data_IF_259880681989
#
_entry.id   IF_259880681989
#
_cell.length_a   1.000
_cell.length_b   1.000
_cell.length_c   1.000
_cell.angle_alpha   90.00
_cell.angle_beta   90.00
_cell.angle_gamma   90.00
#
_symmetry.space_group_name_H-M   'P 1'
#
loop_
_entity.id
_entity.type
_entity.pdbx_description
1 polymer ?
#
# COMPACT_ATOMS: atom_id res chain seq x y z
N UNK A 1 77.06 5.50 -46.06
CA UNK A 1 76.52 4.25 -45.12
C UNK A 1 75.59 4.99 -44.32
N UNK A 2 74.31 4.51 -44.72
CA UNK A 2 73.58 3.13 -44.17
C UNK A 2 72.97 4.49 -42.70
N UNK A 3 71.80 3.98 -42.07
CA UNK A 3 70.41 3.04 -42.55
C UNK A 3 69.05 3.46 -41.97
N UNK A 4 67.88 3.75 -42.86
CA UNK A 4 66.90 2.94 -41.82
C UNK A 4 66.27 3.43 -40.86
N UNK A 5 65.20 4.05 -40.95
CA UNK A 5 63.61 3.66 -41.09
C UNK A 5 63.81 2.80 -38.89
N UNK A 6 62.64 3.40 -38.25
CA UNK A 6 61.69 2.91 -37.44
C UNK A 6 60.76 3.89 -37.25
N UNK A 7 59.50 3.96 -37.70
CA UNK A 7 58.38 4.14 -36.72
C UNK A 7 58.08 2.79 -35.73
N UNK A 8 57.72 3.58 -34.24
CA UNK A 8 56.66 2.41 -34.06
C UNK A 8 55.79 3.26 -33.14
N UNK A 9 54.95 2.69 -33.95
CA UNK A 9 53.41 2.10 -33.35
C UNK A 9 53.79 1.33 -32.16
N UNK A 10 53.09 1.96 -30.94
CA UNK A 10 52.50 1.21 -29.86
C UNK A 10 51.52 1.00 -30.04
N UNK A 11 50.78 0.13 -30.43
CA UNK A 11 49.14 -0.37 -30.63
C UNK A 11 48.64 -1.23 -29.24
N UNK A 12 48.61 -0.49 -27.87
CA UNK A 12 48.30 -1.26 -26.99
C UNK A 12 46.32 -1.69 -27.41
N UNK A 13 46.04 -2.58 -27.86
CA UNK A 13 44.87 -3.03 -27.86
C UNK A 13 44.39 -3.95 -26.70
N UNK A 14 43.87 -2.86 -25.77
CA UNK A 14 43.01 -4.10 -24.52
C UNK A 14 41.92 -3.91 -25.47
N UNK A 15 41.74 -5.50 -26.11
CA UNK A 15 40.27 -6.38 -25.91
C UNK A 15 39.56 -6.05 -24.71
N UNK A 16 38.79 -5.06 -25.04
CA UNK A 16 37.56 -5.21 -23.72
C UNK A 16 36.38 -6.09 -24.56
N UNK A 17 36.08 -7.26 -23.68
CA UNK A 17 35.99 -8.51 -23.52
C UNK A 17 34.07 -7.92 -23.24
N UNK A 18 33.56 -6.96 -24.77
CA UNK A 18 31.53 -7.17 -24.32
C UNK A 18 31.67 -8.59 -23.94
N UNK A 19 31.08 -8.81 -22.77
CA UNK A 19 30.02 -9.18 -22.13
C UNK A 19 28.98 -8.88 -22.52
N UNK A 20 28.42 -9.33 -23.91
CA UNK A 20 26.74 -9.36 -24.28
C UNK A 20 26.41 -9.94 -23.26
N UNK A 21 25.46 -9.15 -22.24
CA UNK A 21 24.22 -10.02 -21.60
C UNK A 21 23.27 -10.19 -22.59
N UNK A 22 23.08 -10.72 -22.76
CA UNK A 22 21.69 -11.51 -23.59
C UNK A 22 20.36 -10.72 -22.84
N UNK A 23 19.97 -10.42 -24.01
CA UNK A 23 18.24 -9.49 -24.02
C UNK A 23 17.36 -10.63 -22.62
N UNK A 24 17.14 -9.49 -21.46
CA UNK A 24 16.52 -10.04 -20.52
C UNK A 24 14.96 -9.38 -21.16
N UNK A 25 14.67 -10.96 -21.61
CA UNK A 25 13.15 -10.49 -21.84
C UNK A 25 12.15 -10.46 -20.86
N UNK A 26 11.42 -9.26 -20.58
CA UNK A 26 10.71 -8.54 -19.85
C UNK A 26 9.39 -8.57 -20.61
N UNK A 27 8.69 -8.96 -19.08
CA UNK A 27 7.08 -8.82 -19.53
C UNK A 27 6.55 -7.77 -20.32
N UNK A 28 5.32 -7.83 -21.25
CA UNK A 28 5.42 -6.56 -21.98
C UNK A 28 4.60 -5.56 -21.46
N UNK A 29 4.56 -4.07 -21.61
CA UNK A 29 3.68 -3.30 -21.09
C UNK A 29 2.13 -2.91 -21.79
N UNK A 30 1.48 -3.31 -21.26
CA UNK A 30 0.03 -3.49 -20.89
C UNK A 30 -0.66 -2.41 -21.63
N UNK A 31 -1.26 -3.03 -23.19
CA UNK A 31 -1.89 -1.87 -23.77
C UNK A 31 -3.42 -2.14 -23.04
N UNK A 32 -3.21 -0.64 -22.50
CA UNK A 32 -4.35 -0.18 -21.85
C UNK A 32 -5.31 1.23 -22.79
N UNK A 33 -6.41 1.33 -22.99
CA UNK A 33 -7.21 2.03 -24.25
C UNK A 33 -7.12 3.63 -23.46
N UNK A 34 -6.57 3.91 -22.51
CA UNK A 34 -6.37 5.56 -22.30
C UNK A 34 -5.66 6.53 -21.65
N UNK A 35 -4.25 6.19 -22.96
CA UNK A 35 -3.37 7.03 -22.66
C UNK A 35 -2.52 6.80 -21.53
N UNK A 36 -2.66 5.91 -20.53
CA UNK A 36 -1.75 5.53 -19.49
C UNK A 36 -0.54 4.75 -20.03
N UNK A 37 -0.35 4.20 -21.01
CA UNK A 37 1.06 3.80 -21.33
C UNK A 37 1.78 4.15 -22.69
N UNK A 38 2.96 4.46 -22.49
CA UNK A 38 3.59 5.27 -24.05
C UNK A 38 4.87 4.65 -24.01
N UNK A 39 4.95 3.29 -23.89
CA UNK A 39 6.13 2.62 -24.62
C UNK A 39 7.32 3.20 -23.43
N UNK A 40 7.85 4.21 -23.41
CA UNK A 40 8.98 4.57 -22.39
C UNK A 40 8.66 5.07 -21.02
N UNK A 41 7.35 5.29 -20.83
CA UNK A 41 6.43 5.65 -19.00
C UNK A 41 4.99 5.24 -19.15
N UNK A 42 4.73 4.65 -17.97
CA UNK A 42 3.12 4.51 -17.44
C UNK A 42 2.79 5.80 -16.63
N UNK A 43 1.15 6.09 -16.42
CA UNK A 43 1.07 6.91 -15.06
C UNK A 43 -0.25 5.83 -14.66
N UNK A 44 -0.63 5.83 -13.18
CA UNK A 44 -1.25 5.51 -12.61
C UNK A 44 -3.00 6.55 -12.61
N UNK A 45 -3.01 7.25 -12.99
CA UNK A 45 -4.03 8.12 -13.12
C UNK A 45 -3.86 9.50 -14.22
N UNK A 46 -5.08 9.85 -14.90
CA UNK A 46 -5.45 10.72 -15.83
C UNK A 46 -6.20 11.60 -15.23
N UNK A 47 -7.12 11.77 -14.30
CA UNK A 47 -7.85 12.51 -13.65
C UNK A 47 -7.57 12.84 -12.42
N UNK A 48 -7.45 13.96 -12.05
CA UNK A 48 -7.36 14.72 -10.70
C UNK A 48 -8.55 15.43 -10.10
N UNK A 49 -9.10 15.52 -8.92
CA UNK A 49 -9.92 16.10 -8.34
C UNK A 49 -9.80 17.69 -7.96
N UNK A 50 -10.56 18.10 -7.42
CA UNK A 50 -10.75 19.67 -7.41
C UNK A 50 -9.72 20.37 -6.12
N UNK A 51 -10.18 19.44 -5.13
CA UNK A 51 -8.85 19.44 -4.29
C UNK A 51 -7.42 19.14 -4.10
N UNK A 52 -7.32 19.10 -5.50
CA UNK A 52 -5.50 18.29 -5.60
C UNK A 52 -5.06 16.89 -5.38
N UNK A 53 -3.86 16.57 -5.70
CA UNK A 53 -3.76 15.19 -5.42
C UNK A 53 -2.80 14.53 -6.35
N UNK A 54 -2.06 13.71 -5.45
CA UNK A 54 -1.00 13.11 -6.37
C UNK A 54 -1.31 11.85 -6.88
N UNK A 55 -0.24 11.65 -7.90
CA UNK A 55 -0.15 10.46 -9.37
C UNK A 55 1.33 9.70 -9.32
N UNK A 56 1.71 8.87 -10.06
CA UNK A 56 3.07 8.24 -9.94
C UNK A 56 2.60 7.78 -11.87
N UNK A 57 3.98 8.19 -12.21
CA UNK A 57 4.93 7.92 -13.33
C UNK A 57 5.80 6.98 -13.26
N UNK A 58 5.86 5.71 -14.15
CA UNK A 58 6.92 4.80 -13.81
C UNK A 58 7.39 4.68 -15.63
N UNK A 59 9.18 4.98 -15.36
CA UNK A 59 9.69 5.13 -16.52
C UNK A 59 10.68 4.07 -16.96
N UNK A 60 10.26 3.07 -18.23
CA UNK A 60 11.53 2.53 -18.52
C UNK A 60 12.39 3.00 -19.40
N UNK A 61 13.25 2.45 -19.23
CA UNK A 61 14.51 3.83 -20.33
C UNK A 61 15.89 3.37 -20.16
N UNK A 62 16.68 2.84 -21.01
CA UNK A 62 18.11 2.26 -20.45
C UNK A 62 18.96 3.40 -20.81
N UNK A 63 18.77 4.79 -20.36
CA UNK A 63 19.52 5.32 -19.99
C UNK A 63 18.60 6.96 -19.51
N UNK A 64 19.59 8.43 -19.45
CA UNK A 64 18.98 9.40 -18.79
C UNK A 64 17.67 9.92 -19.38
N UNK A 65 16.73 10.28 -18.32
CA UNK A 65 15.51 10.93 -18.94
C UNK A 65 15.05 12.20 -18.22
N UNK A 66 14.38 12.90 -18.55
CA UNK A 66 13.78 14.12 -17.97
C UNK A 66 12.53 14.26 -18.49
N UNK A 67 11.66 15.05 -17.11
CA UNK A 67 9.77 15.28 -17.45
C UNK A 67 10.08 16.49 -16.79
N UNK A 68 9.27 16.99 -17.41
CA UNK A 68 8.70 18.31 -17.39
C UNK A 68 7.07 18.48 -16.86
N UNK A 69 6.36 19.26 -15.97
CA UNK A 69 4.93 19.82 -16.45
C UNK A 69 4.71 21.09 -16.79
N UNK A 70 3.65 21.14 -18.15
CA UNK A 70 3.38 22.47 -18.73
C UNK A 70 3.18 23.60 -18.05
N UNK A 71 2.48 23.27 -16.80
CA UNK A 71 2.42 23.98 -15.57
C UNK A 71 2.71 23.80 -14.13
N UNK A 72 2.04 25.15 -13.37
CA UNK A 72 2.91 25.45 -12.10
C UNK A 72 2.54 25.05 -10.91
N UNK A 73 0.79 24.64 -11.23
CA UNK A 73 0.50 24.28 -9.78
C UNK A 73 0.10 22.45 -10.37
N UNK A 74 1.29 22.37 -11.07
CA UNK A 74 1.44 21.04 -11.24
C UNK A 74 2.96 20.54 -11.02
N UNK A 75 3.41 20.04 -9.86
CA UNK A 75 5.02 19.40 -9.82
C UNK A 75 5.24 18.31 -9.82
N UNK A 76 6.40 17.99 -9.83
CA UNK A 76 7.09 16.70 -9.93
C UNK A 76 8.12 16.58 -9.23
N UNK A 77 8.14 15.55 -8.35
CA UNK A 77 9.25 14.73 -7.30
C UNK A 77 10.40 14.92 -7.84
N UNK A 78 10.88 14.88 -9.01
CA UNK A 78 12.30 15.35 -9.84
C UNK A 78 11.59 15.18 -11.51
N UNK A 79 12.80 16.35 -12.08
CA UNK A 79 13.23 16.37 -13.27
C UNK A 79 13.21 15.78 -14.17
N UNK A 80 14.50 14.55 -13.56
CA UNK A 80 15.06 13.79 -14.14
C UNK A 80 15.53 12.69 -13.48
N UNK A 81 16.19 11.65 -14.21
CA UNK A 81 16.59 10.15 -13.94
C UNK A 81 17.40 9.48 -15.11
N UNK A 82 17.76 8.22 -14.47
CA UNK A 82 18.82 7.45 -14.75
C UNK A 82 18.02 5.98 -14.74
N UNK A 83 17.99 5.11 -15.80
CA UNK A 83 17.35 4.08 -16.00
C UNK A 83 15.86 4.33 -15.92
N UNK A 84 15.33 2.97 -15.35
CA UNK A 84 13.93 2.95 -14.93
C UNK A 84 13.68 3.73 -13.45
N UNK A 85 12.52 4.20 -13.62
CA UNK A 85 11.95 5.55 -12.33
C UNK A 85 10.80 5.33 -12.26
N UNK A 86 10.70 5.82 -10.91
CA UNK A 86 9.35 6.36 -10.57
C UNK A 86 9.15 8.17 -10.37
N UNK A 87 8.35 9.05 -10.65
CA UNK A 87 8.43 10.21 -10.58
C UNK A 87 6.87 10.47 -10.03
N UNK A 88 7.14 11.01 -8.86
CA UNK A 88 5.47 11.32 -8.04
C UNK A 88 5.09 12.33 -8.21
N UNK A 89 4.00 12.70 -9.35
CA UNK A 89 3.60 14.26 -9.28
C UNK A 89 2.93 14.47 -8.31
N UNK A 90 1.84 15.85 -8.18
CA UNK A 90 1.39 16.86 -7.36
C UNK A 90 0.55 17.44 -7.75
N UNK A 91 -0.64 18.22 -8.18
CA UNK A 91 -1.25 19.12 -8.28
C UNK A 91 -2.40 19.93 -7.14
N UNK A 92 -1.61 21.29 -7.20
CA UNK A 92 -2.65 21.90 -6.12
C UNK A 92 -4.31 21.99 -6.48
N UNK A 93 -4.56 22.15 -5.41
CA UNK A 93 -6.50 22.46 -5.36
C UNK A 93 -6.55 23.72 -6.42
N UNK A 94 -7.84 23.12 -7.11
CA UNK A 94 -8.63 23.99 -8.09
C UNK A 94 -9.55 24.58 -7.53
N UNK A 95 -10.07 26.14 -7.68
CA UNK A 95 -11.12 26.33 -7.21
C UNK A 95 -11.98 27.29 -8.50
N UNK A 96 -11.46 27.04 -9.61
CA UNK A 96 -11.69 27.89 -10.77
C UNK A 96 -12.47 26.71 -11.70
N UNK A 97 -12.65 26.96 -12.50
CA UNK A 97 -13.12 25.90 -13.68
C UNK A 97 -12.07 24.14 -14.09
N UNK A 98 -12.26 23.34 -14.46
CA UNK A 98 -11.61 22.10 -15.00
C UNK A 98 -11.03 22.98 -15.76
N UNK A 99 -9.23 22.05 -15.40
CA UNK A 99 -8.11 22.41 -16.20
C UNK A 99 -7.57 20.88 -16.35
N UNK A 100 -6.51 21.18 -17.14
CA UNK A 100 -5.61 20.13 -17.63
C UNK A 100 -4.27 20.66 -17.72
N UNK A 101 -2.97 19.67 -17.48
CA UNK A 101 -1.80 19.61 -17.73
C UNK A 101 -1.13 18.20 -18.05
N UNK A 102 0.02 18.79 -19.26
CA UNK A 102 0.78 17.46 -19.89
C UNK A 102 1.81 17.15 -18.90
N UNK A 103 2.31 16.21 -18.96
CA UNK A 103 3.44 15.48 -18.29
C UNK A 103 4.37 15.47 -19.60
N UNK A 104 4.99 15.22 -19.53
CA UNK A 104 6.11 15.05 -20.20
C UNK A 104 7.35 14.38 -19.94
N UNK A 105 8.00 13.51 -20.95
CA UNK A 105 9.33 12.75 -20.55
C UNK A 105 9.76 12.58 -21.32
N UNK A 106 11.07 12.64 -21.76
CA UNK A 106 11.82 12.28 -23.04
C UNK A 106 13.29 11.44 -22.20
N UNK A 107 13.34 10.50 -23.11
CA UNK A 107 14.26 9.54 -22.94
C UNK A 107 15.19 9.24 -24.01
N UNK A 108 16.43 9.87 -24.68
CA UNK A 108 16.76 10.15 -25.66
C UNK A 108 15.99 10.70 -26.88
N UNK A 109 15.75 9.65 -27.94
CA UNK A 109 15.19 10.41 -28.95
C UNK A 109 13.58 9.90 -28.56
N UNK A 110 12.97 9.07 -27.80
CA UNK A 110 11.59 8.70 -27.27
C UNK A 110 10.77 9.57 -26.81
N UNK A 111 9.72 10.01 -26.53
CA UNK A 111 8.83 11.20 -25.86
C UNK A 111 7.30 10.25 -25.14
N UNK A 112 7.39 10.21 -24.27
CA UNK A 112 6.08 10.09 -24.02
C UNK A 112 5.28 11.41 -23.00
N UNK A 113 4.11 11.22 -23.31
CA UNK A 113 3.04 12.92 -23.14
C UNK A 113 1.77 12.43 -22.48
N UNK A 114 1.54 13.03 -20.67
CA UNK A 114 -0.04 11.99 -20.18
C UNK A 114 0.04 13.61 -19.77
N UNK A 115 -1.99 13.49 -20.93
CA UNK A 115 -2.47 14.60 -20.39
C UNK A 115 -3.74 14.63 -19.48
N UNK A 116 -3.29 15.15 -17.83
CA UNK A 116 -3.89 15.17 -17.21
C UNK A 116 -5.21 16.25 -16.46
N UNK A 117 -6.56 15.70 -16.40
CA UNK A 117 -7.67 16.68 -16.15
C UNK A 117 -7.54 16.98 -14.83
N UNK A 118 -8.17 17.79 -14.43
CA UNK A 118 -8.20 18.54 -12.83
C UNK A 118 -9.44 19.62 -12.66
N UNK A 119 -10.66 18.73 -11.93
CA UNK A 119 -12.19 19.06 -12.10
C UNK A 119 -12.16 20.35 -11.49
N UNK A 120 -13.02 21.21 -11.86
CA UNK A 120 -13.83 22.79 -11.12
C UNK A 120 -13.84 22.48 -9.79
N UNK A 121 -13.48 23.13 -9.04
CA UNK A 121 -13.49 23.94 -7.78
C UNK A 121 -14.86 24.45 -7.09
N UNK A 122 -15.70 24.40 -8.10
CA UNK A 122 -17.58 25.12 -7.51
C UNK A 122 -18.49 23.91 -7.22
N UNK A 123 -18.25 23.22 -5.80
CA UNK A 123 -18.91 22.09 -5.31
C UNK A 123 -19.99 21.07 -5.73
N UNK A 124 -19.15 20.19 -6.04
CA UNK A 124 -19.24 18.44 -6.40
C UNK A 124 -18.30 18.17 -5.43
N UNK A 125 -18.10 18.10 -3.87
CA UNK A 125 -17.45 17.70 -3.58
C UNK A 125 -18.41 16.50 -1.88
N UNK A 126 -18.53 15.76 -2.48
CA UNK A 126 -18.86 14.39 -1.30
C UNK A 126 -18.29 13.79 -1.29
N UNK A 127 -17.90 13.95 0.49
CA UNK A 127 -17.23 12.96 1.88
C UNK A 127 -18.14 11.57 1.12
N UNK A 128 -17.06 10.74 1.30
CA UNK A 128 -16.59 9.77 0.29
C UNK A 128 -17.39 8.84 -0.71
N UNK A 129 -17.12 9.41 -1.94
CA UNK A 129 -17.81 8.71 -3.07
C UNK A 129 -16.72 7.33 -3.12
N UNK A 130 -17.58 5.97 -2.99
CA UNK A 130 -16.72 4.51 -3.14
C UNK A 130 -16.13 4.36 -4.33
N UNK A 131 -16.29 5.70 -5.23
CA UNK A 131 -15.83 5.53 -7.01
C UNK A 131 -14.63 6.15 -6.72
N UNK A 132 -14.22 7.39 -5.20
CA UNK A 132 -12.56 7.91 -5.62
C UNK A 132 -11.98 8.51 -4.56
N UNK A 133 -11.50 7.24 -3.38
CA UNK A 133 -11.51 7.68 -2.29
C UNK A 133 -10.05 8.40 -2.23
N UNK A 134 -9.42 8.84 -1.11
CA UNK A 134 -8.16 9.45 -1.35
C UNK A 134 -6.98 9.30 -2.10
N UNK A 135 -5.99 9.59 -2.86
CA UNK A 135 -4.93 8.87 -3.49
C UNK A 135 -4.33 8.02 -3.53
N UNK A 136 -4.73 7.49 -2.03
CA UNK A 136 -3.98 6.13 -1.88
C UNK A 136 -4.87 5.28 -1.64
N UNK A 137 -6.17 5.42 -2.28
CA UNK A 137 -6.85 4.04 -2.48
C UNK A 137 -6.89 3.29 -4.14
N UNK A 138 -6.34 3.90 -5.02
CA UNK A 138 -5.91 3.03 -5.81
C UNK A 138 -4.43 2.27 -5.28
N UNK A 139 -4.14 2.00 -4.26
CA UNK A 139 -2.75 1.29 -3.90
C UNK A 139 -3.27 -0.09 -3.60
N UNK A 140 -2.74 -1.23 -4.39
CA UNK A 140 -2.75 -2.62 -3.46
C UNK A 140 -3.19 -2.88 -2.95
N UNK A 141 -2.70 -2.75 -1.73
CA UNK A 141 -2.83 -3.22 -0.46
C UNK A 141 -4.29 -2.90 -0.45
N UNK A 142 -5.24 -1.86 -0.93
CA UNK A 142 -6.80 -0.62 -0.19
C UNK A 142 -7.56 -1.81 -1.24
N UNK A 143 -8.08 -2.97 0.04
CA UNK A 143 -9.83 -3.11 -0.43
C UNK A 143 -10.11 -2.19 -1.03
N UNK A 144 -11.36 -2.84 -2.03
CA UNK A 144 -12.34 -1.76 -2.50
C UNK A 144 -13.24 -1.20 -1.73
N UNK A 145 -13.30 -0.02 -1.76
CA UNK A 145 -14.36 0.83 -0.57
C UNK A 145 -15.87 0.54 -0.56
N UNK A 146 -16.05 0.54 0.66
CA UNK A 146 -17.57 0.33 1.05
C UNK A 146 -18.20 1.70 0.13
N UNK A 147 -17.43 3.03 0.50
CA UNK A 147 -17.80 4.21 0.50
C UNK A 147 -19.41 4.73 1.31
N UNK A 148 -19.82 5.70 1.05
CA UNK A 148 -20.83 6.15 1.62
C UNK A 148 -20.61 7.27 2.61
N UNK A 149 -21.47 7.78 2.86
CA UNK A 149 -20.80 9.34 3.93
C UNK A 149 -20.35 8.57 5.51
N UNK A 150 -20.94 7.13 6.35
CA UNK A 150 -20.57 7.00 7.08
C UNK A 150 -19.41 6.11 7.57
N UNK A 151 -18.96 5.90 6.11
CA UNK A 151 -16.94 5.01 5.88
C UNK A 151 -16.19 5.82 6.22
N UNK A 152 -15.15 5.90 6.99
CA UNK A 152 -13.88 7.03 6.49
C UNK A 152 -13.13 6.26 6.10
N UNK A 153 -12.55 6.79 4.96
CA UNK A 153 -11.47 6.29 4.33
C UNK A 153 -10.34 7.27 4.63
N UNK A 154 -9.13 7.03 5.80
CA UNK A 154 -8.15 7.94 5.62
C UNK A 154 -7.22 6.71 5.65
N UNK A 155 -5.45 7.68 5.38
CA UNK A 155 -4.22 7.16 5.18
C UNK A 155 -3.53 7.70 5.77
N UNK A 156 -2.90 7.53 7.16
CA UNK A 156 -1.70 7.98 8.26
C UNK A 156 -0.38 7.69 7.32
N UNK A 157 0.39 8.93 7.38
CA UNK A 157 1.87 8.72 6.83
C UNK A 157 2.63 10.03 7.66
N UNK A 158 4.11 9.02 7.25
CA UNK A 158 5.40 10.15 7.77
C UNK A 158 5.92 10.48 6.65
N UNK A 159 6.96 11.46 7.24
CA UNK A 159 7.90 11.83 6.21
C UNK A 159 9.84 11.05 6.25
N UNK A 160 9.82 10.20 5.46
CA UNK A 160 11.48 9.54 5.54
C UNK A 160 12.05 9.95 4.77
N UNK A 161 13.22 10.70 5.23
CA UNK A 161 14.63 10.85 3.77
C UNK A 161 13.69 11.49 3.17
N UNK A 162 12.75 12.85 2.99
CA UNK A 162 12.15 13.66 2.59
C UNK A 162 10.85 13.30 1.73
N UNK A 163 11.16 12.14 1.80
CA UNK A 163 9.62 11.25 0.73
C UNK A 163 8.36 11.11 1.92
N UNK A 164 6.99 11.07 1.66
CA UNK A 164 5.89 10.39 2.03
C UNK A 164 5.98 9.19 2.17
N UNK A 165 5.74 8.49 3.28
CA UNK A 165 5.66 7.29 3.64
C UNK A 165 4.60 6.65 4.08
N UNK A 166 3.46 5.57 3.85
CA UNK A 166 2.46 5.55 4.44
C UNK A 166 2.65 4.78 5.70
N UNK A 167 2.49 5.13 6.49
CA UNK A 167 2.29 4.25 7.82
C UNK A 167 0.89 3.18 7.72
N UNK A 168 0.19 3.04 7.28
CA UNK A 168 -1.59 2.68 7.40
C UNK A 168 -2.30 3.22 6.92
N UNK A 169 -3.49 2.70 6.05
CA UNK A 169 -4.65 3.25 6.09
C UNK A 169 -5.67 2.58 6.67
N UNK A 170 -6.81 2.90 6.63
CA UNK A 170 -8.12 2.10 7.12
C UNK A 170 -9.23 2.59 6.62
N UNK A 171 -10.64 1.88 6.79
CA UNK A 171 -11.86 2.20 6.73
C UNK A 171 -12.75 2.36 7.71
N UNK A 172 -12.94 3.09 8.17
CA UNK A 172 -13.92 2.95 9.51
C UNK A 172 -15.44 3.22 9.39
N UNK A 173 -16.03 2.62 10.02
CA UNK A 173 -17.29 2.60 10.06
C UNK A 173 -18.35 3.52 11.45
N UNK A 174 -18.71 4.38 11.09
CA UNK A 174 -19.07 5.25 11.77
C UNK A 174 -20.50 4.80 13.03
N UNK A 175 -21.13 4.09 12.29
CA UNK A 175 -22.20 3.42 12.52
C UNK A 175 -21.89 2.07 13.87
N UNK A 176 -21.10 1.95 13.48
CA UNK A 176 -20.50 0.52 14.59
C UNK A 176 -19.34 1.11 15.34
N UNK A 177 -19.05 2.28 15.11
CA UNK A 177 -17.62 2.71 16.06
C UNK A 177 -16.53 1.89 15.92
N UNK A 178 -16.09 1.69 14.62
CA UNK A 178 -15.39 -0.04 14.11
C UNK A 178 -14.64 -0.30 13.08
N UNK A 179 -13.23 -0.31 13.54
CA UNK A 179 -12.79 -0.69 11.18
C UNK A 179 -13.09 -1.39 10.93
N UNK A 180 -13.38 -1.52 10.00
CA UNK A 180 -13.85 -2.91 8.78
C UNK A 180 -12.48 -3.40 8.36
N UNK A 181 -11.44 -2.52 7.62
CA UNK A 181 -10.21 -2.97 7.76
C UNK A 181 -8.86 -1.82 8.01
N UNK A 182 -7.71 -2.16 8.22
CA UNK A 182 -6.42 -1.51 8.07
C UNK A 182 -5.68 -2.45 7.10
N UNK A 183 -4.85 -1.50 6.20
CA UNK A 183 -4.24 -2.11 5.37
C UNK A 183 -3.11 -1.38 4.98
N UNK A 184 -1.97 -1.60 4.96
CA UNK A 184 -0.01 -1.46 5.38
C UNK A 184 0.90 -2.20 3.87
N UNK A 185 1.92 -1.22 3.65
CA UNK A 185 3.11 -2.28 2.96
C UNK A 185 4.22 -2.45 3.99
N UNK A 186 5.23 -3.16 3.66
CA UNK A 186 6.38 -3.42 4.30
C UNK A 186 7.07 -3.83 2.91
N UNK A 187 8.05 -2.49 3.21
CA UNK A 187 9.50 -2.10 2.09
C UNK A 187 10.56 -1.83 2.73
N UNK A 188 11.54 -2.13 2.27
CA UNK A 188 13.31 -1.84 2.80
C UNK A 188 13.07 -0.37 4.09
N UNK A 189 12.18 -0.03 3.82
CA UNK A 189 11.88 1.42 5.26
C UNK A 189 10.96 1.09 5.80
N UNK A 190 10.03 0.83 5.84
CA UNK A 190 8.96 0.41 7.13
C UNK A 190 9.57 -0.83 7.31
N UNK A 191 9.97 -1.87 7.00
CA UNK A 191 10.22 -2.87 7.74
C UNK A 191 11.73 -2.99 8.98
N UNK A 192 11.95 -1.59 8.72
CA UNK A 192 13.37 -0.95 9.66
C UNK A 192 12.62 -0.83 11.01
N UNK A 193 13.56 -1.58 12.07
CA UNK A 193 13.66 -1.23 13.61
C UNK A 193 14.80 0.04 14.23
N UNK A 194 14.05 1.27 14.32
CA UNK A 194 14.81 2.02 14.64
C UNK A 194 13.96 2.80 15.55
N UNK A 195 12.92 2.46 16.03
CA UNK A 195 12.57 2.89 17.69
C UNK A 195 11.95 1.69 18.29
N UNK A 196 11.76 1.53 19.50
CA UNK A 196 11.23 0.91 20.26
C UNK A 196 9.51 1.52 20.53
N UNK A 197 8.50 0.76 20.81
CA UNK A 197 7.27 1.11 21.72
C UNK A 197 6.56 1.97 22.47
N UNK A 198 6.09 3.33 22.57
CA UNK A 198 6.22 3.98 23.18
C UNK A 198 4.10 4.01 24.01
N UNK A 199 3.18 3.27 23.51
CA UNK A 199 2.14 2.93 24.51
C UNK A 199 1.29 4.88 24.10
N UNK A 200 1.54 5.23 22.62
CA UNK A 200 0.81 6.64 22.70
C UNK A 200 -0.32 6.86 22.69
N UNK A 201 -1.53 6.20 23.41
CA UNK A 201 -2.80 5.66 23.09
C UNK A 201 -3.69 7.36 23.21
N UNK A 202 -4.37 7.59 22.04
CA UNK A 202 -5.28 8.75 21.61
C UNK A 202 -6.43 8.87 20.89
N UNK A 203 -7.29 9.23 20.83
CA UNK A 203 -8.17 9.25 20.02
C UNK A 203 -8.27 9.85 18.50
N UNK A 204 -8.58 9.25 17.43
CA UNK A 204 -8.28 9.29 15.90
C UNK A 204 -8.79 11.02 15.72
N UNK A 205 -7.97 12.06 15.43
CA UNK A 205 -8.32 13.36 15.13
C UNK A 205 -9.42 12.96 13.61
N UNK A 206 -9.15 12.79 12.85
CA UNK A 206 -9.82 12.37 11.47
C UNK A 206 -11.32 11.63 11.50
N UNK A 207 -11.82 11.32 12.64
CA UNK A 207 -13.27 10.96 12.78
C UNK A 207 -13.67 11.97 13.82
N UNK A 208 -15.10 12.28 13.31
CA UNK A 208 -15.71 13.17 14.31
C UNK A 208 -15.56 12.37 15.25
N UNK A 209 -16.21 13.76 16.75
CA UNK A 209 -16.21 13.65 18.21
C UNK A 209 -17.21 12.86 18.91
N UNK A 210 -18.39 12.32 17.50
CA UNK A 210 -19.63 11.60 18.06
C UNK A 210 -19.17 10.04 17.62
N UNK A 211 -18.26 9.77 16.71
CA UNK A 211 -18.20 8.69 16.31
C UNK A 211 -17.13 7.80 16.26
N UNK A 212 -15.88 8.46 17.03
CA UNK A 212 -14.44 8.28 17.13
C UNK A 212 -14.42 7.18 18.39
N UNK A 213 -14.17 6.52 19.12
CA UNK A 213 -13.47 5.37 20.59
C UNK A 213 -12.77 6.49 20.99
N UNK A 214 -12.77 6.09 22.03
CA UNK A 214 -11.47 6.48 23.20
C UNK A 214 -11.33 5.32 24.16
N UNK A 215 -10.30 5.19 25.57
CA UNK A 215 -9.88 4.51 26.48
C UNK A 215 -11.38 3.90 26.94
N UNK A 216 -12.14 4.58 27.43
CA UNK A 216 -12.98 3.73 28.26
C UNK A 216 -14.37 2.91 27.06
N UNK A 217 -14.26 2.77 25.88
CA UNK A 217 -15.01 1.90 25.23
C UNK A 217 -14.04 0.40 25.06
N UNK A 218 -13.13 0.22 25.63
CA UNK A 218 -12.06 -0.99 25.72
C UNK A 218 -12.23 -1.22 27.04
N UNK A 219 -12.73 -2.13 27.62
CA UNK A 219 -13.03 -2.77 29.10
C UNK A 219 -13.08 -4.37 29.06
N UNK A 220 -12.66 -4.89 30.04
CA UNK A 220 -13.17 -6.59 30.42
C UNK A 220 -14.51 -6.72 29.61
N UNK A 221 -14.15 -7.95 29.33
CA UNK A 221 -13.10 -8.52 29.00
C UNK A 221 -12.56 -8.22 27.73
N UNK A 222 -12.58 -7.52 27.21
CA UNK A 222 -11.99 -6.69 26.34
C UNK A 222 -10.67 -5.89 26.39
N UNK A 223 -9.57 -5.90 25.73
CA UNK A 223 -8.85 -4.87 25.58
C UNK A 223 -8.78 -3.75 24.69
N UNK A 224 -7.29 -3.18 24.67
CA UNK A 224 -7.32 -2.17 23.04
C UNK A 224 -6.25 -3.47 22.22
N UNK A 225 -7.05 -4.12 21.81
CA UNK A 225 -6.51 -5.15 20.51
C UNK A 225 -5.58 -4.08 19.32
N UNK A 226 -4.67 -4.28 18.66
CA UNK A 226 -4.54 -3.76 17.62
C UNK A 226 -4.45 -3.94 16.30
N UNK A 227 -5.14 -3.48 15.36
CA UNK A 227 -4.98 -4.38 14.02
C UNK A 227 -3.66 -3.69 13.88
N UNK A 228 -3.41 -2.40 13.16
CA UNK A 228 -1.70 -2.66 13.02
C UNK A 228 -0.73 -2.67 14.30
N UNK A 229 0.18 -3.42 14.18
CA UNK A 229 0.52 -3.79 15.58
C UNK A 229 1.55 -3.03 15.49
N UNK A 230 1.96 -2.58 17.19
CA UNK A 230 3.10 -1.42 17.56
C UNK A 230 4.34 -2.01 16.72
N UNK A 231 4.69 -2.92 16.74
CA UNK A 231 6.02 -3.80 15.88
C UNK A 231 6.02 -3.92 14.76
N UNK A 232 5.27 -3.62 13.28
CA UNK A 232 5.05 -3.24 12.31
C UNK A 232 5.38 -1.80 11.81
N UNK A 233 5.31 -1.22 13.24
CA UNK A 233 5.82 0.35 12.80
C UNK A 233 6.55 0.82 13.46
N UNK A 234 7.61 0.44 13.31
CA UNK A 234 9.27 0.99 14.36
C UNK A 234 9.71 1.52 13.67
N UNK A 235 9.77 2.05 12.53
CA UNK A 235 11.07 2.46 11.37
C UNK A 235 10.90 4.50 11.83
N UNK A 236 9.89 4.75 12.95
CA UNK A 236 10.31 6.11 12.59
C UNK A 236 9.51 6.11 14.32
N UNK A 237 9.51 7.09 15.17
CA UNK A 237 8.66 7.62 16.38
C UNK A 237 6.85 7.89 15.87
N UNK A 238 7.15 8.94 15.10
CA UNK A 238 5.77 9.25 14.51
C UNK A 238 4.78 8.08 13.94
N UNK A 239 5.50 7.43 12.76
CA UNK A 239 5.03 6.49 12.80
C UNK A 239 4.10 5.39 14.04
N UNK A 240 5.33 4.58 14.91
CA UNK A 240 4.50 3.93 15.95
C UNK A 240 3.66 4.63 16.66
N UNK A 241 3.85 5.72 17.10
CA UNK A 241 2.51 6.40 17.86
C UNK A 241 1.57 6.70 17.31
N UNK A 242 1.49 6.72 15.42
CA UNK A 242 -0.13 6.83 14.58
C UNK A 242 -1.09 4.86 14.86
N UNK A 243 0.16 4.39 15.49
CA UNK A 243 -0.64 2.93 15.82
C UNK A 243 -1.28 3.27 16.72
N UNK A 244 -0.99 3.61 17.31
CA UNK A 244 -1.91 4.03 18.89
C UNK A 244 -3.41 4.80 18.87
N UNK A 245 -3.72 5.43 17.87
CA UNK A 245 -4.93 5.97 17.92
C UNK A 245 -6.13 4.38 17.69
N UNK A 246 -7.06 5.28 18.78
CA UNK A 246 -8.17 4.44 18.77
C UNK A 246 -8.88 3.78 17.36
N UNK A 247 -8.90 4.57 16.40
CA UNK A 247 -9.32 4.15 14.96
C UNK A 247 -8.99 2.60 14.42
N UNK A 248 -7.47 2.29 15.13
CA UNK A 248 -6.72 1.33 14.74
C UNK A 248 -6.73 0.30 15.86
N UNK A 249 -7.65 0.54 17.08
CA UNK A 249 -8.31 -0.68 17.86
C UNK A 249 -8.76 -0.91 18.00
N UNK A 250 -9.00 -2.75 18.36
CA UNK A 250 -10.58 -3.20 18.40
C UNK A 250 -10.67 -4.01 19.37
N UNK A 251 -11.81 -4.17 20.64
CA UNK A 251 -12.23 -4.90 21.39
C UNK A 251 -11.70 -6.26 20.59
N UNK A 252 -10.68 -6.90 21.50
CA UNK A 252 -10.44 -8.14 21.86
C UNK A 252 -10.32 -8.67 22.89
N UNK A 253 -10.75 -10.18 23.29
CA UNK A 253 -10.61 -10.62 24.37
C UNK A 253 -9.37 -11.00 24.97
N UNK A 254 -9.04 -10.66 26.13
CA UNK A 254 -7.96 -10.23 27.09
C UNK A 254 -7.46 -12.00 27.25
N UNK A 255 -8.38 -12.95 27.12
CA UNK A 255 -7.83 -14.00 27.53
C UNK A 255 -7.94 -15.42 26.39
N UNK A 256 -6.87 -15.66 25.97
CA UNK A 256 -7.16 -16.26 24.52
C UNK A 256 -7.20 -15.99 23.38
N UNK A 257 -7.35 -14.60 23.13
CA UNK A 257 -7.09 -14.01 21.69
C UNK A 257 -5.98 -12.87 22.03
N UNK A 258 -6.39 -12.01 22.38
CA UNK A 258 -4.64 -10.98 22.35
C UNK A 258 -4.01 -10.95 23.38
N UNK A 259 -3.57 -12.54 24.32
CA UNK A 259 -2.93 -12.61 24.94
C UNK A 259 -1.77 -13.22 23.86
N UNK A 260 -0.26 -13.06 24.60
CA UNK A 260 1.09 -13.59 23.88
C UNK A 260 0.30 -15.30 23.99
N UNK A 261 0.85 -16.09 23.04
CA UNK A 261 0.78 -17.63 22.59
C UNK A 261 -0.37 -17.90 22.33
N UNK A 262 -1.92 -17.31 22.07
CA UNK A 262 -2.70 -17.43 21.43
C UNK A 262 -3.08 -17.65 20.25
N UNK A 263 -3.62 -18.64 19.18
CA UNK A 263 -3.67 -18.36 18.06
C UNK A 263 -3.75 -17.17 17.18
N UNK A 264 -4.50 -16.23 17.57
CA UNK A 264 -4.05 -14.56 16.67
C UNK A 264 -3.53 -13.86 17.08
N UNK A 265 -2.10 -14.29 18.38
CA UNK A 265 -1.10 -14.00 18.14
C UNK A 265 -0.03 -14.49 17.58
N UNK A 266 -0.32 -15.82 17.58
CA UNK A 266 0.76 -16.48 16.20
C UNK A 266 0.60 -16.37 14.84
N UNK A 267 -0.46 -16.46 14.48
CA UNK A 267 -0.71 -15.56 13.18
C UNK A 267 0.06 -14.14 13.15
N UNK A 268 -0.36 -13.20 14.22
CA UNK A 268 0.35 -12.03 13.94
C UNK A 268 1.35 -12.12 13.61
N UNK A 269 2.05 -13.27 14.72
CA UNK A 269 3.68 -13.11 14.24
C UNK A 269 4.55 -13.75 13.34
N UNK A 270 3.10 -14.33 12.36
CA UNK A 270 3.71 -14.80 11.63
C UNK A 270 3.47 -14.02 10.18
N UNK A 271 2.70 -13.46 9.56
CA UNK A 271 1.83 -12.15 9.14
C UNK A 271 3.37 -11.63 9.10
N UNK A 272 3.54 -10.89 10.12
CA UNK A 272 5.02 -9.87 10.55
C UNK A 272 6.46 -10.59 10.18
N UNK A 273 6.54 -12.28 10.22
CA UNK A 273 7.80 -12.11 9.91
C UNK A 273 7.79 -12.63 8.48
N UNK A 274 6.62 -13.37 7.74
CA UNK A 274 7.10 -13.02 5.98
C UNK A 274 6.64 -11.49 5.63
N UNK A 275 6.16 -10.73 5.98
CA UNK A 275 6.35 -9.84 5.20
C UNK A 275 7.41 -8.46 5.47
N UNK A 276 7.94 -8.82 6.26
CA UNK A 276 9.66 -8.36 6.53
C UNK A 276 10.22 -8.25 5.21
N UNK A 277 10.90 -6.99 4.60
CA UNK A 277 11.32 -6.89 3.07
C UNK A 277 12.83 -6.45 3.26
N UNK A 278 13.61 -6.71 3.17
CA UNK A 278 14.73 -6.47 3.08
C UNK A 278 16.10 -5.74 1.55
N UNK A 279 14.77 -6.48 0.67
CA UNK A 279 15.37 -5.74 -1.04
C UNK A 279 14.69 -5.01 -1.47
N UNK A 280 15.13 -3.72 -1.82
CA UNK A 280 14.02 -2.90 -1.94
C UNK A 280 13.55 -2.54 -3.65
N UNK A 281 13.40 -3.84 -4.00
CA UNK A 281 12.58 -4.04 -5.40
C UNK A 281 11.25 -5.14 -5.32
N UNK A 282 11.33 -5.80 -3.44
CA UNK A 282 10.56 -6.45 -2.49
C UNK A 282 9.24 -5.56 -2.70
N UNK A 283 7.83 -5.90 -2.34
CA UNK A 283 7.04 -5.81 -1.09
C UNK A 283 5.77 -6.97 -0.80
N UNK A 284 5.82 -6.11 0.59
CA UNK A 284 4.70 -7.10 0.89
C UNK A 284 3.46 -6.23 1.50
N UNK A 285 1.93 -6.94 0.93
CA UNK A 285 0.37 -5.70 1.01
C UNK A 285 0.21 -6.84 2.50
N UNK A 286 -0.17 -5.88 3.24
CA UNK A 286 -0.97 -6.54 4.26
C UNK A 286 -2.46 -5.70 4.38
N UNK A 287 -3.36 -6.37 4.85
CA UNK A 287 -4.97 -6.26 5.25
C UNK A 287 -5.26 -7.45 6.18
N UNK A 288 -5.68 -6.12 7.17
CA UNK A 288 -6.29 -6.63 8.86
C UNK A 288 -7.91 -6.45 9.04
N UNK A 289 -8.78 -7.32 9.11
CA UNK A 289 -10.19 -6.16 9.39
C UNK A 289 -10.90 -7.45 10.32
N UNK A 290 -12.16 -7.14 9.83
CA UNK A 290 -13.08 -8.21 11.21
C UNK A 290 -14.51 -7.75 10.57
N UNK A 291 -15.18 -8.66 11.02
CA UNK A 291 -16.22 -9.13 10.46
C UNK A 291 -17.49 -7.83 10.91
N UNK A 292 -17.57 -7.10 11.60
CA UNK A 292 -18.41 -6.31 11.39
C UNK A 292 -19.52 -6.04 10.68
N UNK A 293 -19.61 -6.08 9.36
CA UNK A 293 -20.59 -6.29 8.21
C UNK A 293 -21.49 -7.15 8.27
N UNK A 294 -21.03 -8.36 9.03
CA UNK A 294 -21.74 -9.79 8.92
C UNK A 294 -21.38 -10.67 10.10
N UNK A 295 -21.41 -10.77 10.91
CA UNK A 295 -21.07 -11.30 11.95
C UNK A 295 -20.82 -10.01 13.46
N UNK A 296 -21.59 -9.93 14.13
CA UNK A 296 -21.22 -9.35 15.33
C UNK A 296 -21.70 -10.39 16.18
N UNK A 297 -19.96 -10.09 17.42
CA UNK A 297 -20.46 -11.00 18.50
C UNK A 297 -20.93 -10.21 19.81
N UNK A 298 -21.27 -9.26 19.65
CA UNK A 298 -21.58 -8.02 21.24
C UNK A 298 -21.75 -7.13 20.90
N UNK A 299 -22.69 -6.15 21.42
CA UNK A 299 -22.19 -4.73 21.05
C UNK A 299 -22.14 -3.97 22.68
N UNK A 300 -20.72 -3.08 22.76
CA UNK A 300 -20.63 -2.85 24.01
C UNK A 300 -21.58 -1.89 24.38
N UNK A 301 -21.71 -1.33 25.78
CA UNK A 301 -21.87 -0.33 26.48
C UNK A 301 -22.07 1.44 25.65
N UNK A 302 -21.23 1.17 24.80
CA UNK A 302 -20.59 2.87 24.35
C UNK A 302 -21.09 2.44 22.59
N UNK A 303 -21.74 1.53 22.37
CA UNK A 303 -22.37 0.99 21.13
C UNK A 303 -21.27 1.05 20.12
N UNK A 304 -19.93 -0.02 20.57
CA UNK A 304 -18.76 0.06 19.50
C UNK A 304 -19.64 -1.51 19.15
N UNK A 305 -19.42 -2.43 18.10
CA UNK A 305 -19.44 -3.18 17.67
C UNK A 305 -18.46 -4.24 17.92
N UNK A 306 -18.29 -5.53 18.46
CA UNK A 306 -17.57 -6.14 18.82
C UNK A 306 -17.13 -7.42 17.75
N UNK A 307 -16.10 -7.50 16.87
CA UNK A 307 -16.65 -8.59 15.85
C UNK A 307 -16.86 -9.93 16.21
N UNK A 308 -17.07 -11.24 15.52
CA UNK A 308 -17.52 -11.90 15.62
C UNK A 308 -15.85 -13.41 15.11
N UNK A 309 -15.30 -12.30 13.95
CA UNK A 309 -14.27 -13.31 13.53
C UNK A 309 -13.21 -11.89 13.09
N UNK A 310 -12.00 -11.98 13.41
CA UNK A 310 -11.27 -11.45 12.57
C UNK A 310 -10.51 -12.03 11.38
N UNK A 311 -9.67 -11.48 10.50
CA UNK A 311 -9.07 -11.76 9.11
C UNK A 311 -7.64 -11.07 9.10
N UNK A 312 -6.59 -11.51 8.16
CA UNK A 312 -5.44 -10.81 7.51
C UNK A 312 -5.21 -11.58 6.48
N UNK A 313 -4.72 -10.71 5.63
CA UNK A 313 -3.82 -11.18 4.10
C UNK A 313 -2.89 -10.84 3.92
N UNK A 314 -1.81 -11.43 3.20
CA UNK A 314 -1.08 -11.17 2.76
C UNK A 314 -0.75 -11.89 1.32
N UNK A 315 -0.49 -10.30 0.71
CA UNK A 315 -0.04 -10.30 -0.78
C UNK A 315 1.68 -10.09 -0.91
N UNK A 316 2.59 -10.98 -1.50
CA UNK A 316 3.93 -11.06 -1.32
C UNK A 316 4.63 -10.83 -2.64
N UNK A 317 5.05 -9.92 -3.26
CA UNK A 317 5.80 -9.83 -4.18
C UNK A 317 7.23 -9.74 -4.27
N UNK A 318 7.99 -10.74 -4.43
CA UNK A 318 9.21 -10.72 -4.26
C UNK A 318 9.80 -11.32 -5.47
N UNK A 319 10.74 -11.25 -6.33
CA UNK A 319 11.67 -11.47 -7.30
C UNK A 319 10.94 -11.33 -8.54
N UNK A 320 9.87 -10.80 -8.52
CA UNK A 320 9.08 -10.49 -10.10
C UNK A 320 7.80 -11.41 -9.81
N UNK A 321 7.70 -12.62 -8.24
CA UNK A 321 6.15 -12.88 -8.45
C UNK A 321 5.55 -12.82 -7.62
N UNK A 322 4.11 -13.04 -7.36
CA UNK A 322 3.13 -12.36 -6.68
C UNK A 322 2.71 -13.65 -5.70
N UNK A 323 2.61 -13.90 -4.78
CA UNK A 323 1.77 -15.06 -3.52
C UNK A 323 1.22 -14.69 -3.18
N UNK A 324 -0.39 -15.05 -2.18
CA UNK A 324 -1.16 -14.36 -1.43
C UNK A 324 -1.01 -15.96 -0.44
N UNK A 325 -1.89 -15.14 0.82
CA UNK A 325 -2.46 -16.23 1.44
C UNK A 325 -3.66 -15.25 2.77
N UNK A 326 -4.57 -16.05 3.11
CA UNK A 326 -5.47 -15.03 3.98
C UNK A 326 -5.60 -15.98 4.80
N UNK A 327 -5.95 -15.73 6.61
CA UNK A 327 -6.13 -16.17 7.43
C UNK A 327 -7.68 -15.99 8.28
N UNK A 328 -8.27 -16.77 8.78
CA UNK A 328 -9.57 -16.43 9.58
C UNK A 328 -10.03 -16.48 10.49
N UNK A 329 -10.17 -16.23 11.70
CA UNK A 329 -10.02 -16.53 12.97
C UNK A 329 -11.53 -16.00 14.16
N UNK A 330 -11.67 -17.38 14.25
CA UNK A 330 -13.33 -16.49 15.43
C UNK A 330 -12.90 -16.06 16.59
N UNK A 331 -13.05 -14.89 17.03
CA UNK A 331 -13.28 -14.25 18.12
C UNK A 331 -13.67 -14.90 19.67
N UNK A 332 -12.43 -15.92 19.93
CA UNK A 332 -12.76 -16.75 21.04
C UNK A 332 -11.45 -16.90 21.35
N UNK A 333 -11.31 -17.47 22.89
CA UNK A 333 -10.37 -17.94 23.46
C UNK A 333 -9.68 -19.66 22.72
N UNK A 334 -8.81 -19.05 21.94
CA UNK A 334 -7.73 -20.10 21.52
C UNK A 334 -6.22 -20.40 21.26
N UNK A 335 -5.97 -21.06 22.11
CA UNK A 335 -3.90 -21.26 23.07
C UNK A 335 -3.68 -22.16 21.65
N UNK A 336 -4.12 -22.88 20.67
CA UNK A 336 -4.15 -24.42 20.19
C UNK A 336 -2.73 -23.52 19.12
N UNK A 337 -2.62 -22.14 18.46
CA UNK A 337 -1.67 -22.35 17.58
C UNK A 337 -2.01 -22.90 16.23
N UNK A 338 -2.87 -23.43 16.03
CA UNK A 338 -2.79 -24.11 14.51
C UNK A 338 -3.56 -23.17 13.52
N UNK A 339 -2.44 -21.98 13.19
CA UNK A 339 -2.42 -21.58 12.18
C UNK A 339 -2.76 -22.17 10.76
N UNK A 340 -2.58 -23.28 10.32
CA UNK A 340 -2.85 -23.48 9.61
C UNK A 340 -4.28 -24.16 8.70
N UNK A 341 -5.00 -24.16 10.12
CA UNK A 341 -6.40 -24.43 10.20
C UNK A 341 -7.17 -23.26 10.10
N UNK A 342 -6.38 -21.96 10.03
CA UNK A 342 -6.75 -20.76 9.94
C UNK A 342 -6.96 -20.36 8.21
N UNK A 343 -6.13 -20.83 7.90
CA UNK A 343 -5.45 -20.63 6.07
C UNK A 343 -6.61 -20.53 5.26
N UNK A 344 -6.19 -19.49 4.56
CA UNK A 344 -7.64 -19.45 3.33
C UNK A 344 -6.80 -18.87 2.15
N UNK A 345 -7.63 -18.82 1.59
CA UNK A 345 -7.78 -18.63 -0.27
C UNK A 345 -7.98 -16.72 -0.12
N UNK A 346 -7.92 -15.84 -0.93
CA UNK A 346 -7.88 -15.43 -1.12
C UNK A 346 -9.42 -14.75 -1.58
N UNK A 347 -9.93 -15.26 -2.46
CA UNK A 347 -11.33 -15.64 -2.81
C UNK A 347 -12.44 -16.16 -1.75
N UNK A 348 -11.67 -17.30 -0.85
CA UNK A 348 -12.76 -17.45 0.33
C UNK A 348 -12.62 -16.83 1.08
N UNK A 349 -11.64 -15.18 1.64
CA UNK A 349 -11.70 -14.92 2.22
C UNK A 349 -12.83 -13.50 1.56
N UNK A 350 -12.70 -13.28 0.41
CA UNK A 350 -13.60 -12.53 -0.61
C UNK A 350 -15.33 -13.07 0.02
N UNK A 351 -15.14 -14.45 -0.46
CA UNK A 351 -16.45 -15.02 0.33
C UNK A 351 -17.14 -14.80 1.28
N UNK A 352 -16.14 -14.84 2.35
CA UNK A 352 -16.28 -14.77 4.22
C UNK A 352 -16.73 -13.15 3.86
N UNK A 353 -16.04 -12.47 3.60
CA UNK A 353 -16.20 -11.10 4.02
C UNK A 353 -17.10 -10.07 3.17
N UNK A 354 -17.20 -10.57 2.02
CA UNK A 354 -18.29 -9.59 1.27
C UNK A 354 -17.11 -8.29 0.94
N UNK A 355 -15.45 -8.11 0.86
CA UNK A 355 -14.74 -7.48 0.55
C UNK A 355 -14.27 -7.83 -0.95
N UNK A 356 -13.86 -7.04 -1.59
CA UNK A 356 -12.52 -6.87 -2.70
C UNK A 356 -11.29 -6.53 -2.50
N UNK A 357 -10.76 -7.61 -2.08
CA UNK A 357 -9.30 -7.56 -1.94
C UNK A 357 -8.25 -7.36 -3.34
N UNK A 358 -7.35 -6.54 -2.95
CA UNK A 358 -6.21 -6.54 -4.18
C UNK A 358 -6.67 -6.00 -5.39
N UNK A 359 -8.17 -5.67 -5.66
CA UNK A 359 -8.36 -5.05 -6.80
C UNK A 359 -7.67 -3.96 -7.72
N UNK A 360 -6.87 -3.33 -7.31
CA UNK A 360 -5.98 -2.72 -8.13
C UNK A 360 -4.87 -3.21 -9.07
N UNK A 361 -4.37 -4.22 -8.68
CA UNK A 361 -3.77 -5.38 -9.17
C UNK A 361 -4.88 -5.41 -10.92
N UNK A 362 -3.94 -5.57 -12.04
CA UNK A 362 -4.44 -5.92 -13.09
C UNK A 362 -5.03 -7.34 -12.90
N UNK A 363 -6.31 -6.85 -13.31
CA UNK A 363 -7.44 -8.45 -13.38
C UNK A 363 -6.61 -10.08 -13.53
N UNK A 364 -5.97 -10.18 -14.24
CA UNK A 364 -5.14 -11.17 -14.32
C UNK A 364 -3.94 -12.16 -13.70
N UNK A 365 -3.21 -10.84 -13.00
CA UNK A 365 -2.89 -11.34 -11.87
C UNK A 365 -3.66 -11.71 -10.77
N UNK A 366 -4.59 -10.19 -10.09
CA UNK A 366 -5.25 -10.88 -9.49
C UNK A 366 -6.25 -11.99 -8.98
N UNK A 367 -6.90 -12.64 -10.44
CA UNK A 367 -7.72 -13.61 -10.69
C UNK A 367 -6.64 -15.03 -9.95
N UNK A 368 -5.59 -15.03 -10.92
CA UNK A 368 -4.48 -15.29 -10.38
C UNK A 368 -3.94 -16.17 -9.16
N UNK A 369 -3.90 -14.67 -8.24
CA UNK A 369 -2.62 -14.94 -6.91
C UNK A 369 -4.20 -15.06 -6.39
N UNK A 370 -5.29 -14.93 -6.02
CA UNK A 370 -6.46 -14.88 -5.14
C UNK A 370 -7.45 -16.14 -5.47
N UNK A 371 -6.88 -16.53 -6.15
CA UNK A 371 -7.43 -18.27 -6.65
C UNK A 371 -7.40 -19.51 -5.39
N UNK A 372 -6.37 -19.49 -4.88
CA UNK A 372 -5.19 -20.40 -4.56
C UNK A 372 -3.98 -19.98 -3.73
N UNK A 373 -3.90 -20.03 -2.22
CA UNK A 373 -2.28 -20.43 -1.41
C UNK A 373 -2.03 -21.65 -1.69
N UNK A 374 -0.61 -21.60 -2.01
CA UNK A 374 0.48 -23.15 -2.14
C UNK A 374 1.57 -22.78 -0.50
N UNK A 375 0.52 -24.22 0.52
CA UNK A 375 1.54 -23.92 1.54
C UNK A 375 2.93 -23.81 1.33
N UNK A 376 3.49 -24.52 0.39
CA UNK A 376 5.19 -24.71 0.30
C UNK A 376 5.67 -23.29 -0.36
N UNK A 377 4.75 -22.35 -0.32
CA UNK A 377 5.30 -20.76 -0.49
C UNK A 377 5.78 -20.20 0.68
N UNK A 378 5.53 -20.42 1.77
CA UNK A 378 5.25 -19.71 3.43
C UNK A 378 6.11 -20.74 4.18
N UNK A 379 6.96 -20.13 4.87
CA UNK A 379 7.51 -20.95 5.59
C UNK A 379 7.18 -20.95 7.38
N UNK A 380 6.15 -21.80 7.36
CA UNK A 380 5.19 -22.76 8.53
C UNK A 380 5.75 -22.63 10.10
#
# INVERSE_FOLDING_TARGET
MTKALFRLFILFMTCSTAISCSEQDSPDLPDNPGNTNQGIASIDQTQINANGGGFIIRVKADGTWQTSSSEPWCTLSRTSGNGNGSISGYMKANTGAERSVIITIIAGKEKAEFTLKQLAGNGSNPDPDPEKPSGYAGRIEIPKLKGGSMNIFHTWTTTENGKKTVTYSYEYDCTKKHVRWVALTFDNVTSQKNVDRKDAYQPDPNIPAQYRTDRQDYYSPYNRGHMVASSDRLYSREANSQTFYYSNISPQLITGFNEGGSTWDAIENKVQEWAKVSNPQDTTYIVKGTSIDYAILETSKYGVKIPKYYFSTILSYKNGQYKAIGFYIEHKSDKSKNIKACAKSIDELESLTGLDFYHNLPDEIETAVEANYKESDWSW
#
